data_IF_203379879046
#
_entry.id   IF_203379879046
#
_cell.length_a   1.000
_cell.length_b   1.000
_cell.length_c   1.000
_cell.angle_alpha   90.00
_cell.angle_beta   90.00
_cell.angle_gamma   90.00
#
_symmetry.space_group_name_H-M   'P 1'
#
loop_
_entity.id
_entity.type
_entity.pdbx_description
1 polymer ?
#
# COMPACT_ATOMS: atom_id res chain seq x y z
N UNK A 1 5.65 5.91 -1.84
CA UNK A 1 6.80 6.42 -3.51
C UNK A 1 6.98 5.27 -4.08
N UNK A 2 6.75 5.10 -4.95
CA UNK A 2 7.27 3.57 -5.56
C UNK A 2 8.82 4.25 -6.59
N UNK A 3 9.78 3.49 -6.18
CA UNK A 3 11.12 3.91 -7.08
C UNK A 3 11.08 3.58 -8.35
N UNK A 4 11.00 3.97 -9.70
CA UNK A 4 11.37 3.87 -10.83
C UNK A 4 12.35 2.82 -10.66
N UNK A 5 13.08 1.45 -11.62
CA UNK A 5 13.63 0.44 -11.48
C UNK A 5 13.59 -0.20 -10.78
N UNK A 6 12.07 -0.27 -9.64
CA UNK A 6 12.49 -1.87 -8.84
C UNK A 6 10.73 -1.79 -8.76
N UNK A 7 10.32 -3.29 -8.90
CA UNK A 7 8.76 -3.71 -8.27
C UNK A 7 8.42 -3.34 -6.89
N UNK A 8 7.73 -2.95 -6.96
CA UNK A 8 7.19 -2.69 -5.54
C UNK A 8 5.57 -3.26 -4.63
N UNK A 9 5.68 -3.99 -3.91
CA UNK A 9 3.99 -4.08 -3.38
C UNK A 9 3.73 -2.80 -2.72
N UNK A 10 2.49 -2.71 -3.10
CA UNK A 10 1.21 -1.59 -2.30
C UNK A 10 0.78 -2.92 -1.38
N UNK A 11 0.48 -2.50 -0.59
CA UNK A 11 -0.43 -2.63 1.23
C UNK A 11 -1.18 -1.71 1.43
N UNK A 12 -2.64 -1.74 1.19
CA UNK A 12 -3.57 -0.80 1.40
C UNK A 12 -4.61 -0.83 2.77
N UNK A 13 -4.42 -0.67 3.98
CA UNK A 13 -5.00 -0.34 5.01
C UNK A 13 -5.72 0.49 6.07
N UNK A 14 -6.35 0.20 6.73
CA UNK A 14 -6.79 1.19 7.83
C UNK A 14 -6.68 0.68 9.32
N UNK A 15 -5.65 1.62 9.80
CA UNK A 15 -6.40 1.29 11.57
C UNK A 15 -7.25 0.34 12.20
N UNK A 16 -8.65 0.66 11.58
CA UNK A 16 -9.90 0.13 11.78
C UNK A 16 -10.16 -1.02 11.75
N UNK A 17 -9.14 -1.28 10.52
CA UNK A 17 -9.58 -3.13 9.39
C UNK A 17 -9.03 -3.91 10.30
N UNK A 18 -9.73 -4.99 11.03
CA UNK A 18 -9.24 -5.99 11.92
C UNK A 18 -8.36 -7.16 10.92
N UNK A 19 -8.77 -7.49 10.05
CA UNK A 19 -7.64 -8.37 8.38
C UNK A 19 -6.72 -7.71 8.16
N UNK A 20 -6.57 -6.58 8.48
CA UNK A 20 -4.93 -5.76 7.98
C UNK A 20 -3.97 -6.08 9.09
N UNK A 21 -4.46 -6.57 10.50
CA UNK A 21 -3.22 -6.59 11.57
C UNK A 21 -2.35 -7.78 10.62
N UNK A 22 -3.40 -8.65 10.21
CA UNK A 22 -2.85 -10.40 9.77
C UNK A 22 -1.92 -9.77 8.59
N UNK A 23 -2.74 -9.20 7.94
CA UNK A 23 -1.80 -8.98 6.21
C UNK A 23 -0.50 -8.36 6.47
N UNK A 24 -0.02 -7.24 7.50
CA UNK A 24 1.07 -6.40 7.61
C UNK A 24 2.19 -7.49 8.32
N UNK A 25 1.54 -8.66 9.33
CA UNK A 25 2.69 -9.70 9.80
C UNK A 25 2.57 -10.79 8.75
N UNK A 26 2.04 -10.54 7.84
CA UNK A 26 2.71 -11.89 6.87
C UNK A 26 3.46 -10.78 5.63
N UNK A 27 3.09 -9.65 5.28
CA UNK A 27 4.20 -8.82 4.76
C UNK A 27 5.42 -9.04 5.37
N UNK A 28 5.74 -8.77 6.97
CA UNK A 28 6.96 -8.48 7.26
C UNK A 28 7.71 -9.83 7.55
N UNK A 29 7.25 -10.66 7.45
CA UNK A 29 7.24 -12.00 7.09
C UNK A 29 8.18 -12.59 6.28
N UNK A 30 7.31 -12.18 5.15
CA UNK A 30 8.08 -12.49 3.30
C UNK A 30 8.64 -11.45 2.69
N UNK A 31 8.86 -10.35 3.52
CA UNK A 31 9.48 -9.57 2.21
C UNK A 31 11.19 -9.21 2.50
N UNK A 32 11.43 -9.79 4.07
CA UNK A 32 12.78 -10.13 3.71
C UNK A 32 13.61 -11.08 2.83
N UNK A 33 12.63 -11.95 1.87
CA UNK A 33 13.23 -13.12 1.18
C UNK A 33 13.39 -12.27 -0.62
N UNK A 34 12.83 -11.13 -0.21
CA UNK A 34 12.96 -10.56 -1.86
C UNK A 34 13.69 -8.84 -1.50
N UNK A 35 15.16 -8.93 -2.02
CA UNK A 35 16.15 -7.74 -1.57
C UNK A 35 15.73 -6.99 -3.02
N UNK A 36 14.91 -7.54 -4.11
CA UNK A 36 15.04 -6.60 -5.22
C UNK A 36 13.56 -6.46 -4.86
N UNK A 37 13.11 -5.57 -4.15
CA UNK A 37 10.96 -5.82 -3.98
C UNK A 37 11.03 -4.92 -2.68
N UNK A 38 10.43 -3.44 -3.62
CA UNK A 38 10.34 -2.06 -2.66
C UNK A 38 8.62 -2.88 -1.81
N UNK A 39 8.60 -2.42 -0.59
CA UNK A 39 7.40 -2.62 0.20
C UNK A 39 6.96 -1.20 0.73
N UNK A 40 5.28 -0.97 0.32
CA UNK A 40 5.04 0.23 0.90
C UNK A 40 4.17 0.06 1.41
N UNK A 41 2.93 0.40 2.43
CA UNK A 41 1.73 0.48 3.08
C UNK A 41 1.16 1.74 3.58
N UNK A 42 0.04 2.10 3.00
CA UNK A 42 -0.67 3.30 2.31
C UNK A 42 -2.38 3.18 2.87
N UNK A 43 -2.65 3.95 4.53
CA UNK A 43 -3.77 4.28 4.58
C UNK A 43 -4.57 5.01 3.74
N UNK A 44 -5.91 4.79 3.88
CA UNK A 44 -6.44 6.47 3.26
C UNK A 44 -7.51 7.21 4.62
N UNK A 45 -6.69 6.70 5.42
CA UNK A 45 -7.51 7.67 6.77
C UNK A 45 -7.25 8.74 6.37
N UNK A 46 -8.04 9.78 7.01
CA UNK A 46 -7.59 11.27 6.78
C UNK A 46 -7.24 11.57 8.42
N UNK A 47 -6.05 12.19 8.72
CA UNK A 47 -5.49 12.81 10.19
C UNK A 47 -6.75 14.02 10.72
N UNK A 48 -6.39 13.75 11.84
CA UNK A 48 -7.40 14.87 12.45
C UNK A 48 -7.60 15.04 13.33
N UNK A 49 -8.27 15.48 14.41
CA UNK A 49 -8.04 15.24 16.21
C UNK A 49 -8.67 14.11 16.81
N UNK A 50 -8.91 13.45 16.37
CA UNK A 50 -9.75 12.47 16.77
C UNK A 50 -8.13 10.56 16.05
N UNK A 51 -8.05 11.10 15.37
CA UNK A 51 -7.13 10.28 14.47
C UNK A 51 -5.93 10.94 14.11
N UNK A 52 -4.81 11.42 14.83
CA UNK A 52 -3.63 11.59 14.68
C UNK A 52 -2.65 11.38 13.21
N UNK A 53 -1.93 11.76 12.90
CA UNK A 53 -0.34 11.38 12.28
C UNK A 53 0.45 9.97 13.34
N UNK A 54 0.08 10.70 14.40
CA UNK A 54 1.29 9.48 15.19
C UNK A 54 0.44 8.80 15.96
N UNK A 55 -0.70 8.57 15.85
CA UNK A 55 -1.96 7.29 16.48
C UNK A 55 -1.62 6.38 15.11
N UNK A 56 -1.96 6.97 14.03
CA UNK A 56 -1.50 5.84 13.08
C UNK A 56 0.00 5.19 12.90
N UNK A 57 1.15 5.87 13.05
CA UNK A 57 2.26 5.64 13.44
C UNK A 57 2.57 4.78 14.58
N UNK A 58 1.88 4.85 15.33
CA UNK A 58 2.09 4.08 16.67
C UNK A 58 1.03 2.45 16.46
N UNK A 59 0.29 2.86 15.74
CA UNK A 59 -0.80 1.54 15.52
C UNK A 59 0.39 1.02 13.88
N UNK A 60 1.12 1.41 13.28
CA UNK A 60 1.90 0.75 12.88
C UNK A 60 3.29 0.08 13.34
N UNK A 61 3.59 0.85 14.27
CA UNK A 61 4.92 -0.08 15.12
C UNK A 61 4.28 -0.82 15.49
N UNK A 62 3.50 -1.05 16.50
CA UNK A 62 2.29 -1.98 17.21
C UNK A 62 2.27 -2.85 16.82
N UNK A 63 1.53 -3.25 15.04
CA UNK A 63 1.54 -4.07 14.09
C UNK A 63 2.68 -5.01 13.38
N UNK A 64 3.77 -4.51 13.91
CA UNK A 64 5.11 -4.99 13.39
C UNK A 64 5.55 -4.72 11.90
N UNK A 65 4.50 -3.36 11.63
CA UNK A 65 4.90 -2.56 10.73
C UNK A 65 6.73 -1.75 10.45
N UNK A 66 7.41 -2.77 9.43
CA UNK A 66 9.01 -2.47 9.56
C UNK A 66 9.17 -1.96 8.28
N UNK A 67 8.45 -1.63 7.41
CA UNK A 67 9.13 -0.48 6.40
C UNK A 67 8.26 0.92 5.88
N UNK A 68 8.09 1.40 4.84
CA UNK A 68 7.40 2.74 4.37
C UNK A 68 6.46 2.62 4.47
N UNK A 69 5.51 3.62 5.40
CA UNK A 69 4.42 3.69 5.67
C UNK A 69 3.71 5.53 5.15
N UNK A 70 3.00 5.56 3.68
CA UNK A 70 1.80 6.43 3.51
C UNK A 70 0.84 6.75 4.13
N UNK A 71 -0.03 7.99 3.78
CA UNK A 71 -1.05 8.56 3.72
C UNK A 71 -2.00 9.22 3.18
N UNK A 72 -2.69 8.55 2.15
CA UNK A 72 -3.65 8.93 1.03
C UNK A 72 -5.03 9.07 1.44
N UNK A 73 -5.39 10.33 1.56
CA UNK A 73 -6.84 10.27 2.33
C UNK A 73 -7.62 10.22 1.35
N UNK A 74 -7.64 11.08 0.02
CA UNK A 74 -8.21 11.18 -1.02
C UNK A 74 -8.52 9.19 -2.10
N UNK A 75 -8.16 8.45 -1.16
CA UNK A 75 -8.19 7.04 -1.64
C UNK A 75 -7.64 7.23 -3.02
N UNK A 76 -7.04 7.86 -3.41
CA UNK A 76 -5.97 7.79 -5.02
C UNK A 76 -6.02 6.56 -5.35
N UNK A 77 -5.68 5.55 -4.43
CA UNK A 77 -4.69 4.39 -4.30
C UNK A 77 -5.36 3.56 -4.51
N UNK A 78 -6.66 3.77 -4.18
CA UNK A 78 -7.44 2.19 -4.22
C UNK A 78 -8.24 2.75 -5.13
N UNK A 79 -8.61 3.93 -5.75
CA UNK A 79 -9.18 3.51 -6.99
C UNK A 79 -8.51 3.89 -8.36
N UNK A 80 -6.99 4.21 -8.02
CA UNK A 80 -5.88 3.81 -9.26
C UNK A 80 -5.91 1.80 -9.29
N UNK A 81 -6.21 1.46 -8.37
CA UNK A 81 -6.25 -0.34 -8.41
C UNK A 81 -7.70 -0.77 -8.65
N UNK A 82 -8.43 0.16 -8.27
CA UNK A 82 -9.37 -0.87 -8.20
C UNK A 82 -9.97 -1.93 -7.44
N UNK A 83 -9.81 -1.14 -6.36
CA UNK A 83 -9.79 -1.73 -4.81
C UNK A 83 -11.02 -1.52 -3.54
N UNK A 84 -12.01 -2.23 -3.89
CA UNK A 84 -13.53 -1.85 -3.06
C UNK A 84 -13.32 -1.85 -1.97
N UNK A 85 -12.40 -2.42 -1.21
CA UNK A 85 -12.30 -3.02 0.18
C UNK A 85 -11.20 -2.89 0.67
N UNK A 86 -10.76 -3.23 2.17
CA UNK A 86 -9.26 -3.48 2.77
C UNK A 86 -9.45 -4.83 3.23
N UNK A 87 -8.17 -5.25 3.93
CA UNK A 87 -7.36 -5.28 3.20
C UNK A 87 -7.04 -5.23 1.41
N UNK A 88 -5.82 -4.70 0.74
CA UNK A 88 -5.92 -5.16 -0.45
C UNK A 88 -4.06 -4.52 -1.09
N UNK A 89 -3.97 -5.78 -1.60
CA UNK A 89 -2.40 -5.59 -2.44
C UNK A 89 -2.46 -5.77 -3.45
N UNK A 90 -1.48 -4.84 -3.52
CA UNK A 90 -1.17 -4.33 -5.15
C UNK A 90 0.40 -4.34 -5.89
N UNK A 91 0.68 -5.49 -6.90
CA UNK A 91 1.77 -5.61 -7.21
C UNK A 91 1.89 -4.44 -8.85
N UNK A 92 3.40 -3.39 -8.83
CA UNK A 92 3.52 -2.90 -9.14
C UNK A 92 4.89 -3.08 -9.67
N UNK A 93 5.26 -2.63 -10.88
CA UNK A 93 5.96 -2.96 -11.69
C UNK A 93 7.63 -2.28 -12.05
N UNK A 94 8.32 -2.46 -12.01
CA UNK A 94 9.53 -1.37 -12.42
C UNK A 94 9.02 0.09 -13.34
N UNK A 95 8.06 -0.40 -14.64
CA UNK A 95 7.64 0.40 -15.48
C UNK A 95 6.22 1.76 -14.76
N UNK A 96 5.77 1.38 -13.21
CA UNK A 96 4.80 1.80 -12.77
C UNK A 96 3.59 1.26 -13.18
N UNK A 97 3.70 0.02 -13.92
CA UNK A 97 2.21 -0.86 -14.25
C UNK A 97 1.63 -1.70 -12.86
N UNK A 98 0.12 -1.60 -12.74
CA UNK A 98 -0.10 -2.30 -12.03
C UNK A 98 -0.85 -3.66 -12.18
N UNK A 99 -0.37 -4.90 -11.27
CA UNK A 99 -1.05 -5.73 -11.64
C UNK A 99 -1.82 -6.17 -10.20
N UNK A 100 -3.50 -6.10 -10.07
CA UNK A 100 -4.04 -6.39 -9.42
C UNK A 100 -4.46 -8.43 -9.17
N UNK A 101 -4.78 -9.29 -8.22
CA UNK A 101 -5.09 -10.24 -7.70
C UNK A 101 -6.87 -10.62 -7.83
N UNK A 102 -7.70 -9.67 -8.63
CA UNK A 102 -8.95 -9.42 -9.44
C UNK A 102 -8.54 -9.77 -10.76
N UNK A 103 -8.94 -10.97 -10.98
CA UNK A 103 -9.07 -11.65 -12.62
C UNK A 103 -9.36 -10.58 -13.87
N UNK A 104 -8.97 -9.77 -13.77
CA UNK A 104 -9.24 -9.56 -15.30
C UNK A 104 -8.18 -8.60 -16.56
N UNK A 105 -7.69 -9.49 -16.77
CA UNK A 105 -7.23 -9.42 -18.84
C UNK A 105 -7.21 -7.94 -19.12
N UNK A 106 -6.19 -7.17 -19.21
CA UNK A 106 -6.01 -6.07 -19.92
C UNK A 106 -6.81 -4.89 -20.01
N UNK A 107 -6.40 -4.01 -19.84
CA UNK A 107 -6.32 -2.53 -20.54
C UNK A 107 -5.23 -1.46 -19.54
N UNK A 108 -4.04 -1.45 -20.32
CA UNK A 108 -3.11 -0.40 -19.93
C UNK A 108 -3.67 1.42 -19.84
N UNK A 109 -4.11 1.38 -18.80
CA UNK A 109 -4.42 2.78 -18.45
C UNK A 109 -2.94 3.29 -18.08
N UNK A 110 -2.62 4.18 -18.87
CA UNK A 110 -1.62 5.27 -18.78
C UNK A 110 -2.27 6.32 -17.49
N UNK A 111 -2.33 6.35 -16.67
CA UNK A 111 -2.65 7.39 -15.95
C UNK A 111 -2.62 6.62 -14.09
N UNK A 112 -1.14 6.36 -14.68
CA UNK A 112 -0.55 6.18 -13.18
C UNK A 112 -0.54 7.75 -12.43
N UNK A 113 -0.77 7.58 -11.10
CA UNK A 113 0.12 9.29 -10.33
C UNK A 113 1.07 9.48 -11.04
N UNK A 114 0.97 11.13 -11.12
CA UNK A 114 2.55 11.72 -11.13
C UNK A 114 3.51 12.06 -10.46
N UNK A 115 4.29 10.95 -9.96
CA UNK A 115 5.03 10.71 -8.38
C UNK A 115 6.35 11.41 -9.37
N UNK A 116 6.89 12.54 -8.74
CA UNK A 116 7.65 13.56 -9.11
C UNK A 116 7.98 13.01 -7.46
N UNK A 117 9.81 13.25 -7.90
CA UNK A 117 10.44 12.94 -6.31
C UNK A 117 10.52 14.10 -5.73
#
# INVERSE_FOLDING_TARGET
>A
MPTPERVTVVDLFATWCAPCDEQVDILDSVRGEYDGVSFVSVTNERPSESLTRADIADWWAENDGAWTVGIDPGSELMAAFGADGLPYVAIVDAEGRCSSNTGDSSTPTRSGPNWTP
#
